data_IF_101007615562
#
_entry.id   IF_101007615562
#
_cell.length_a   1.000
_cell.length_b   1.000
_cell.length_c   1.000
_cell.angle_alpha   90.00
_cell.angle_beta   90.00
_cell.angle_gamma   90.00
#
_symmetry.space_group_name_H-M   'P 1'
#
loop_
_entity.id
_entity.type
_entity.pdbx_description
1 polymer ?
#
# COMPACT_ATOMS: atom_id res chain seq x y z
N UNK A 1 -14.51 -3.20 -19.96
CA UNK A 1 -14.58 -3.36 -21.56
C UNK A 1 -14.33 -1.70 -22.00
N UNK A 2 -13.68 -2.38 -23.32
CA UNK A 2 -13.98 -1.86 -24.38
C UNK A 2 -15.22 -3.04 -25.55
N UNK A 3 -16.56 -2.13 -25.33
CA UNK A 3 -17.56 -3.45 -25.85
C UNK A 3 -17.29 -3.94 -26.99
N UNK A 4 -16.26 -3.47 -28.11
CA UNK A 4 -15.78 -3.63 -28.76
C UNK A 4 -15.21 -5.25 -29.25
N UNK A 5 -14.40 -5.92 -28.33
CA UNK A 5 -14.37 -7.10 -27.87
C UNK A 5 -15.09 -8.17 -27.64
N UNK A 6 -15.89 -7.84 -26.95
CA UNK A 6 -16.87 -8.73 -26.50
C UNK A 6 -17.76 -8.56 -28.18
N UNK A 7 -18.43 -7.73 -28.74
CA UNK A 7 -19.04 -7.39 -29.58
C UNK A 7 -17.98 -8.15 -30.79
N UNK A 8 -17.18 -8.16 -31.11
CA UNK A 8 -16.05 -8.92 -32.03
C UNK A 8 -16.44 -10.60 -31.85
N UNK A 9 -16.25 -11.00 -30.74
CA UNK A 9 -16.55 -12.55 -30.59
C UNK A 9 -17.94 -13.09 -30.78
N UNK A 10 -18.74 -12.12 -30.35
CA UNK A 10 -20.53 -12.28 -30.79
C UNK A 10 -20.46 -12.06 -32.36
N UNK A 11 -19.82 -10.96 -32.92
CA UNK A 11 -19.99 -11.22 -34.50
C UNK A 11 -19.40 -12.05 -35.10
N UNK A 12 -17.87 -12.63 -34.32
CA UNK A 12 -17.95 -14.01 -35.57
C UNK A 12 -18.07 -14.73 -35.42
N UNK A 13 -19.09 -15.17 -34.31
CA UNK A 13 -19.69 -16.16 -34.17
C UNK A 13 -21.04 -16.37 -35.03
N UNK A 14 -21.68 -15.42 -35.22
CA UNK A 14 -22.89 -15.05 -35.71
C UNK A 14 -22.62 -14.60 -37.43
N UNK A 15 -22.18 -14.02 -38.02
CA UNK A 15 -21.24 -13.83 -39.06
C UNK A 15 -20.39 -14.28 -40.00
N UNK A 16 -19.29 -14.92 -39.22
CA UNK A 16 -18.04 -15.87 -39.20
C UNK A 16 -18.35 -17.66 -39.82
N UNK A 17 -18.83 -17.52 -38.69
CA UNK A 17 -19.00 -19.14 -38.06
C UNK A 17 -20.56 -19.18 -38.54
N UNK A 18 -21.15 -18.41 -39.11
CA UNK A 18 -22.72 -18.53 -38.75
C UNK A 18 -23.73 -19.23 -38.84
N UNK A 19 -23.67 -19.13 -36.89
CA UNK A 19 -24.68 -19.79 -36.50
C UNK A 19 -26.01 -18.68 -36.18
N UNK A 20 -26.81 -19.51 -35.82
CA UNK A 20 -27.91 -18.55 -35.78
C UNK A 20 -28.35 -18.20 -34.76
N UNK A 21 -27.65 -19.37 -33.13
CA UNK A 21 -28.13 -18.95 -32.18
C UNK A 21 -26.94 -19.13 -31.06
N UNK A 22 -26.77 -18.32 -30.12
CA UNK A 22 -25.69 -18.36 -29.88
C UNK A 22 -25.93 -18.40 -28.77
N UNK A 23 -25.53 -19.05 -27.39
CA UNK A 23 -25.85 -19.49 -25.74
C UNK A 23 -24.63 -18.79 -25.43
N UNK A 24 -25.11 -17.97 -24.15
CA UNK A 24 -23.76 -17.36 -23.50
C UNK A 24 -24.41 -17.02 -21.91
N UNK A 25 -23.60 -18.13 -20.87
CA UNK A 25 -23.76 -18.03 -19.79
C UNK A 25 -22.95 -16.79 -18.90
N UNK A 26 -23.31 -16.30 -18.04
CA UNK A 26 -23.03 -15.34 -17.22
C UNK A 26 -22.56 -15.54 -15.52
N UNK A 27 -22.50 -16.72 -15.58
CA UNK A 27 -22.86 -17.27 -13.72
C UNK A 27 -22.40 -15.67 -12.58
N UNK A 28 -21.54 -14.92 -13.04
CA UNK A 28 -20.90 -13.79 -12.22
C UNK A 28 -21.82 -12.38 -12.57
N UNK A 29 -22.53 -12.40 -13.39
CA UNK A 29 -23.14 -11.41 -13.46
C UNK A 29 -22.56 -10.31 -14.04
N UNK A 30 -21.71 -10.69 -14.70
CA UNK A 30 -19.88 -9.51 -14.88
C UNK A 30 -20.97 -8.73 -15.82
N UNK A 31 -22.10 -9.36 -17.08
CA UNK A 31 -22.04 -8.29 -18.13
C UNK A 31 -23.71 -7.73 -18.59
N UNK A 32 -24.41 -7.73 -17.26
CA UNK A 32 -25.68 -7.69 -17.54
C UNK A 32 -25.98 -6.09 -17.69
N UNK A 33 -24.97 -5.13 -17.35
CA UNK A 33 -25.29 -3.69 -17.85
C UNK A 33 -24.88 -3.58 -19.45
N UNK A 34 -23.56 -4.13 -19.58
CA UNK A 34 -22.92 -4.37 -20.74
C UNK A 34 -23.74 -4.66 -22.35
N UNK A 35 -24.86 -6.10 -21.89
CA UNK A 35 -25.52 -6.86 -22.63
C UNK A 35 -26.88 -5.52 -23.01
N UNK A 36 -27.33 -4.80 -22.17
CA UNK A 36 -27.96 -3.29 -22.19
C UNK A 36 -27.83 -3.00 -23.48
N UNK A 37 -26.62 -2.30 -23.51
CA UNK A 37 -25.63 -1.65 -24.07
C UNK A 37 -25.13 -1.76 -25.61
N UNK A 38 -25.15 -3.34 -25.83
CA UNK A 38 -24.54 -4.00 -26.89
C UNK A 38 -25.63 -4.11 -28.27
N UNK A 39 -25.14 -3.59 -29.10
CA UNK A 39 -26.07 -3.85 -30.30
C UNK A 39 -25.30 -4.35 -31.64
N UNK A 40 -25.85 -5.91 -32.02
CA UNK A 40 -25.56 -6.38 -33.09
C UNK A 40 -26.40 -6.35 -33.99
N UNK A 41 -25.99 -6.01 -35.34
CA UNK A 41 -26.95 -6.22 -36.51
C UNK A 41 -27.52 -7.40 -36.80
N UNK A 42 -29.05 -7.27 -36.70
CA UNK A 42 -29.94 -8.32 -37.75
C UNK A 42 -30.06 -9.49 -36.34
N UNK A 43 -29.27 -9.06 -35.07
CA UNK A 43 -29.79 -9.97 -34.11
C UNK A 43 -29.95 -9.98 -32.93
N UNK A 44 -31.30 -10.81 -32.34
CA UNK A 44 -32.06 -10.70 -31.22
C UNK A 44 -31.40 -10.89 -30.13
N UNK A 45 -30.90 -10.17 -29.28
CA UNK A 45 -30.52 -10.08 -27.88
C UNK A 45 -32.05 -10.36 -27.39
N UNK A 46 -32.02 -11.75 -26.40
CA UNK A 46 -32.67 -11.80 -25.24
C UNK A 46 -32.20 -12.27 -24.11
N UNK A 47 -32.35 -11.43 -22.48
CA UNK A 47 -32.27 -11.84 -21.46
C UNK A 47 -33.19 -12.81 -21.09
N UNK A 48 -32.87 -14.04 -20.98
CA UNK A 48 -33.15 -15.11 -20.04
C UNK A 48 -33.89 -15.49 -18.91
N UNK A 49 -33.25 -14.49 -18.21
CA UNK A 49 -33.72 -14.41 -16.79
C UNK A 49 -35.43 -13.37 -16.90
N UNK A 50 -35.86 -12.62 -18.23
CA UNK A 50 -37.20 -12.24 -18.49
C UNK A 50 -38.35 -12.86 -18.94
N UNK A 51 -37.17 -14.30 -19.43
CA UNK A 51 -37.90 -15.41 -20.38
C UNK A 51 -38.47 -16.35 -20.09
N UNK A 52 -39.54 -17.14 -20.53
CA UNK A 52 -39.70 -18.85 -20.30
C UNK A 52 -38.95 -19.38 -21.25
N UNK A 53 -37.99 -20.36 -21.28
CA UNK A 53 -37.38 -21.41 -21.82
C UNK A 53 -38.37 -21.74 -22.44
N UNK A 54 -39.54 -22.40 -21.82
CA UNK A 54 -40.53 -23.28 -22.72
C UNK A 54 -41.43 -22.30 -24.14
N UNK A 55 -41.72 -20.76 -24.06
CA UNK A 55 -41.84 -20.00 -25.15
C UNK A 55 -41.10 -20.04 -25.92
N UNK A 56 -39.45 -19.45 -25.64
CA UNK A 56 -38.32 -19.29 -26.03
C UNK A 56 -37.82 -20.35 -27.19
N UNK A 57 -38.20 -21.62 -26.55
CA UNK A 57 -38.45 -22.82 -27.77
C UNK A 57 -39.44 -22.99 -28.55
N UNK A 58 -40.36 -22.87 -28.12
CA UNK A 58 -41.33 -22.67 -29.17
C UNK A 58 -41.14 -21.83 -30.94
N UNK A 59 -41.20 -20.37 -30.21
CA UNK A 59 -40.55 -19.27 -30.75
C UNK A 59 -39.75 -19.81 -31.93
N UNK A 60 -38.27 -20.31 -31.01
CA UNK A 60 -37.31 -20.55 -31.85
C UNK A 60 -37.08 -21.83 -32.86
N UNK A 61 -37.49 -22.92 -32.60
CA UNK A 61 -38.31 -24.17 -33.24
C UNK A 61 -39.51 -24.13 -34.32
N UNK A 62 -40.50 -23.05 -33.98
CA UNK A 62 -41.65 -23.56 -34.66
C UNK A 62 -42.11 -22.18 -35.40
N UNK A 63 -41.75 -21.05 -34.68
CA UNK A 63 -42.48 -19.48 -35.33
C UNK A 63 -41.14 -18.46 -36.02
N UNK A 64 -40.01 -18.46 -35.93
CA UNK A 64 -39.01 -17.82 -36.20
C UNK A 64 -38.25 -18.86 -36.26
N UNK A 65 -37.58 -19.82 -37.51
CA UNK A 65 -36.37 -20.26 -37.82
C UNK A 65 -35.45 -20.05 -38.83
N UNK A 66 -35.68 -18.77 -38.43
CA UNK A 66 -34.38 -17.58 -39.88
C UNK A 66 -33.72 -16.83 -38.75
N UNK A 67 -34.40 -15.91 -37.96
CA UNK A 67 -34.10 -14.76 -37.04
C UNK A 67 -33.04 -15.51 -36.47
N UNK A 68 -31.64 -14.48 -36.17
CA UNK A 68 -30.49 -14.51 -35.33
C UNK A 68 -31.12 -14.67 -33.36
N UNK A 69 -30.45 -15.36 -32.99
CA UNK A 69 -31.08 -14.66 -31.39
C UNK A 69 -29.55 -15.32 -30.33
N UNK A 70 -29.38 -13.90 -29.61
CA UNK A 70 -28.26 -14.06 -28.66
C UNK A 70 -29.07 -14.55 -27.48
N UNK A 71 -29.25 -16.03 -26.58
CA UNK A 71 -29.67 -16.17 -25.39
C UNK A 71 -28.55 -16.17 -24.54
N UNK A 72 -28.60 -14.84 -23.73
CA UNK A 72 -28.05 -14.58 -22.62
C UNK A 72 -28.44 -14.89 -21.55
N UNK A 73 -27.67 -15.70 -20.16
CA UNK A 73 -28.39 -16.26 -19.22
C UNK A 73 -27.60 -15.35 -17.86
N UNK A 74 -28.22 -14.54 -17.13
CA UNK A 74 -27.38 -14.62 -16.18
C UNK A 74 -27.36 -15.44 -14.88
N UNK A 75 -26.82 -16.81 -14.80
CA UNK A 75 -26.36 -18.13 -14.10
C UNK A 75 -25.85 -18.71 -14.77
N UNK A 76 -25.53 -19.59 -14.21
CA UNK A 76 -24.36 -20.67 -14.57
C UNK A 76 -25.08 -21.86 -15.63
N UNK A 77 -24.55 -22.24 -16.16
CA UNK A 77 -25.52 -23.59 -17.26
C UNK A 77 -26.08 -24.77 -16.62
N UNK A 78 -27.14 -24.83 -16.51
CA UNK A 78 -28.05 -25.55 -15.89
C UNK A 78 -27.29 -27.20 -16.20
N UNK A 79 -27.75 -27.88 -15.26
CA UNK A 79 -27.75 -29.79 -15.34
C UNK A 79 -28.54 -30.30 -16.36
N UNK A 80 -28.15 -31.26 -17.30
CA UNK A 80 -28.42 -31.70 -18.24
C UNK A 80 -29.73 -32.27 -18.36
N UNK A 81 -30.26 -32.56 -17.47
CA UNK A 81 -31.77 -33.16 -17.23
C UNK A 81 -32.55 -32.04 -16.90
N UNK A 82 -32.16 -30.92 -16.48
CA UNK A 82 -33.08 -29.79 -15.98
C UNK A 82 -32.75 -28.24 -17.28
N UNK A 83 -32.26 -28.47 -18.55
CA UNK A 83 -31.98 -28.07 -19.74
C UNK A 83 -32.80 -27.98 -20.32
N UNK A 84 -34.17 -26.92 -20.61
CA UNK A 84 -34.79 -27.33 -21.38
C UNK A 84 -34.83 -26.99 -22.94
N UNK A 85 -33.91 -26.03 -22.96
CA UNK A 85 -33.34 -25.77 -24.12
C UNK A 85 -32.14 -26.73 -24.82
N UNK A 86 -31.72 -27.59 -23.87
CA UNK A 86 -30.22 -28.42 -24.58
C UNK A 86 -30.20 -29.05 -25.55
N UNK A 87 -31.76 -29.27 -26.36
CA UNK A 87 -31.50 -29.59 -27.80
C UNK A 87 -31.19 -28.81 -28.86
N UNK A 88 -31.95 -27.26 -28.85
CA UNK A 88 -31.62 -26.33 -29.18
C UNK A 88 -30.12 -25.97 -28.99
N UNK A 89 -29.12 -26.33 -27.83
CA UNK A 89 -27.59 -25.72 -27.66
C UNK A 89 -26.84 -26.60 -28.11
N UNK A 90 -27.41 -28.05 -28.52
CA UNK A 90 -26.60 -28.75 -29.48
C UNK A 90 -26.09 -28.88 -30.44
N UNK A 91 -27.15 -27.99 -31.45
CA UNK A 91 -26.68 -27.43 -32.41
C UNK A 91 -26.57 -25.95 -32.79
N UNK A 92 -26.42 -25.60 -31.42
CA UNK A 92 -26.20 -24.11 -31.80
C UNK A 92 -24.56 -23.76 -30.95
N UNK A 93 -24.03 -22.50 -30.73
CA UNK A 93 -22.91 -22.10 -30.32
C UNK A 93 -23.05 -21.77 -28.93
N UNK A 94 -21.96 -22.21 -28.04
CA UNK A 94 -21.81 -21.30 -26.47
C UNK A 94 -20.74 -20.57 -26.58
N UNK A 95 -20.75 -19.66 -26.08
CA UNK A 95 -20.17 -18.06 -26.27
C UNK A 95 -19.93 -18.18 -24.86
N UNK A 96 -18.75 -18.00 -24.46
CA UNK A 96 -18.20 -18.05 -22.87
C UNK A 96 -17.20 -16.68 -23.06
N UNK A 97 -17.35 -15.87 -22.02
CA UNK A 97 -16.38 -14.75 -21.98
C UNK A 97 -16.18 -14.54 -20.22
N UNK A 98 -14.96 -15.37 -20.34
CA UNK A 98 -13.67 -15.40 -19.17
C UNK A 98 -13.83 -13.94 -18.75
N UNK A 99 -14.05 -13.02 -17.39
CA UNK A 99 -14.06 -12.09 -17.00
C UNK A 99 -12.71 -11.97 -16.82
N UNK A 100 -11.49 -12.98 -15.97
CA UNK A 100 -10.60 -12.50 -15.86
C UNK A 100 -9.62 -12.75 -16.98
N UNK A 101 -9.83 -13.16 -18.14
CA UNK A 101 -9.16 -12.76 -19.32
C UNK A 101 -9.46 -11.96 -19.95
N UNK A 102 -10.28 -11.06 -19.64
CA UNK A 102 -10.97 -9.37 -20.20
C UNK A 102 -10.00 -8.50 -19.39
N UNK A 103 -10.11 -8.64 -17.72
CA UNK A 103 -9.15 -7.51 -16.96
C UNK A 103 -7.75 -8.17 -17.57
N UNK A 104 -7.36 -9.39 -17.76
CA UNK A 104 -5.78 -10.03 -17.86
C UNK A 104 -5.64 -8.88 -19.36
N UNK A 105 -6.15 -8.57 -20.27
CA UNK A 105 -5.99 -8.35 -21.63
C UNK A 105 -6.34 -6.94 -21.12
N UNK A 106 -7.21 -6.23 -20.61
CA UNK A 106 -7.23 -5.02 -20.61
C UNK A 106 -6.22 -3.93 -19.69
N UNK A 107 -5.49 -4.68 -18.32
CA UNK A 107 -4.49 -4.43 -17.41
C UNK A 107 -3.11 -4.69 -18.22
N UNK A 108 -3.20 -5.38 -20.01
CA UNK A 108 -2.11 -5.60 -21.19
C UNK A 108 -0.85 -6.58 -20.15
N UNK A 109 -1.27 -7.52 -19.50
CA UNK A 109 -0.72 -8.54 -18.93
C UNK A 109 -0.20 -9.87 -19.70
N UNK A 110 1.30 -10.07 -19.87
CA UNK A 110 1.64 -11.27 -21.16
C UNK A 110 1.55 -12.52 -20.46
N UNK A 111 2.06 -12.48 -18.80
CA UNK A 111 1.85 -14.16 -18.12
C UNK A 111 0.58 -14.40 -18.07
N UNK A 112 -0.03 -15.34 -18.58
CA UNK A 112 -0.60 -16.33 -18.26
C UNK A 112 -0.93 -16.95 -17.26
N UNK A 113 0.11 -16.88 -16.56
CA UNK A 113 -0.41 -17.91 -14.88
C UNK A 113 -1.26 -16.92 -13.59
N UNK A 114 -1.04 -14.77 -14.17
CA UNK A 114 -1.89 -14.29 -13.67
C UNK A 114 -3.07 -14.53 -14.13
N UNK A 115 -3.89 -15.07 -14.73
CA UNK A 115 -5.71 -15.48 -14.47
C UNK A 115 -5.79 -16.34 -13.47
N UNK A 116 -5.43 -17.19 -12.95
CA UNK A 116 -5.68 -18.14 -11.74
C UNK A 116 -5.10 -16.84 -10.30
N UNK A 117 -4.28 -15.97 -10.55
CA UNK A 117 -3.57 -14.96 -9.31
C UNK A 117 -5.39 -14.03 -9.38
N UNK A 118 -5.10 -13.49 -10.63
CA UNK A 118 -6.67 -12.54 -10.64
C UNK A 118 -7.99 -13.28 -10.13
N UNK A 119 -8.17 -14.51 -10.31
CA UNK A 119 -9.62 -15.04 -9.98
C UNK A 119 -9.27 -14.77 -8.09
N UNK A 120 -8.31 -15.38 -8.04
CA UNK A 120 -8.01 -15.69 -6.23
C UNK A 120 -8.48 -14.12 -5.67
N UNK A 121 -8.40 -13.11 -6.30
CA UNK A 121 -8.70 -11.84 -5.85
C UNK A 121 -9.94 -10.68 -6.71
N UNK A 122 -11.02 -11.86 -6.95
CA UNK A 122 -12.37 -11.41 -7.65
C UNK A 122 -13.15 -10.26 -7.23
N UNK A 123 -13.19 -10.24 -5.67
CA UNK A 123 -13.74 -9.54 -4.72
C UNK A 123 -13.28 -7.96 -4.70
N UNK A 124 -11.86 -7.84 -5.57
CA UNK A 124 -11.08 -6.52 -5.13
C UNK A 124 -11.49 -6.08 -6.50
N UNK A 125 -11.74 -7.52 -7.69
CA UNK A 125 -12.07 -7.33 -9.04
C UNK A 125 -13.18 -6.40 -9.44
N UNK A 126 -14.23 -6.63 -8.79
CA UNK A 126 -15.68 -6.35 -8.97
C UNK A 126 -16.31 -4.95 -9.11
N UNK A 127 -14.96 -3.88 -8.60
CA UNK A 127 -15.18 -2.73 -8.64
C UNK A 127 -14.18 -1.91 -9.52
N UNK A 128 -14.95 -1.47 -10.47
CA UNK A 128 -14.71 -0.48 -11.65
C UNK A 128 -13.44 0.78 -11.66
N UNK A 129 -13.66 1.13 -10.81
CA UNK A 129 -12.78 2.17 -9.67
C UNK A 129 -11.59 1.54 -9.24
N UNK A 130 -11.10 0.39 -8.64
CA UNK A 130 -10.19 -0.06 -8.27
C UNK A 130 -9.51 -0.55 -9.60
N UNK A 131 -10.13 -1.43 -10.60
CA UNK A 131 -9.41 -1.77 -12.01
C UNK A 131 -8.82 -0.39 -12.40
N UNK A 132 -9.66 0.87 -12.68
CA UNK A 132 -8.99 1.66 -13.53
C UNK A 132 -7.59 2.45 -12.54
N UNK A 133 -7.80 2.54 -11.03
CA UNK A 133 -6.49 2.49 -10.67
C UNK A 133 -5.30 1.70 -10.68
N UNK A 134 -5.59 0.50 -10.53
CA UNK A 134 -5.15 -0.69 -10.41
C UNK A 134 -3.90 -0.95 -11.76
N UNK A 135 -4.65 0.04 -12.84
CA UNK A 135 -3.70 0.08 -14.67
C UNK A 135 -2.83 1.24 -14.53
N UNK A 136 -2.77 1.91 -13.37
CA UNK A 136 -2.09 3.16 -13.25
C UNK A 136 -0.71 2.43 -12.59
N UNK A 137 -0.78 1.23 -12.14
CA UNK A 137 0.27 0.85 -11.23
C UNK A 137 1.25 -0.19 -11.95
N UNK A 138 0.54 -0.94 -12.90
CA UNK A 138 0.81 -2.13 -13.76
C UNK A 138 1.68 -2.15 -14.61
N UNK A 139 3.08 -3.26 -14.72
CA UNK A 139 3.54 -2.95 -16.32
C UNK A 139 3.14 -3.94 -17.11
N UNK A 140 3.52 -4.26 -18.66
CA UNK A 140 2.98 -5.60 -19.07
C UNK A 140 3.71 -7.30 -18.21
N UNK A 141 4.44 -6.94 -17.89
CA UNK A 141 5.62 -7.78 -17.69
C UNK A 141 5.40 -8.58 -16.09
N UNK A 142 4.48 -7.57 -15.41
CA UNK A 142 4.70 -7.70 -14.00
C UNK A 142 3.63 -9.07 -13.73
N UNK A 143 4.67 -9.49 -11.96
CA UNK A 143 4.52 -10.90 -11.55
C UNK A 143 3.29 -10.45 -10.78
N UNK A 144 2.93 -11.96 -10.13
CA UNK A 144 2.22 -12.45 -8.89
C UNK A 144 2.22 -11.30 -8.20
N UNK A 145 3.25 -11.03 -7.67
CA UNK A 145 3.85 -10.19 -6.26
C UNK A 145 3.91 -8.29 -6.92
N UNK A 146 3.96 -8.12 -8.08
CA UNK A 146 3.60 -7.18 -8.54
C UNK A 146 1.99 -6.45 -8.69
N UNK A 147 1.33 -7.49 -9.26
CA UNK A 147 -0.03 -7.36 -9.21
C UNK A 147 -0.63 -6.80 -7.62
N UNK A 148 -0.30 -8.13 -6.81
CA UNK A 148 -0.68 -8.06 -5.49
C UNK A 148 0.46 -6.61 -4.66
N UNK A 149 1.11 -6.33 -4.91
CA UNK A 149 1.12 -4.33 -4.48
C UNK A 149 0.65 -3.60 -4.80
N UNK A 150 0.14 -3.75 -6.09
CA UNK A 150 -0.51 -2.48 -7.03
C UNK A 150 -2.22 -2.41 -6.58
N UNK A 151 -2.55 -3.65 -6.06
CA UNK A 151 -3.71 -4.14 -5.42
C UNK A 151 -3.86 -3.10 -3.84
N UNK A 152 -2.41 -3.52 -3.07
CA UNK A 152 -2.40 -3.16 -2.00
C UNK A 152 -2.32 -1.68 -2.01
N UNK A 153 -0.97 -0.97 -2.84
CA UNK A 153 -1.19 0.71 -3.47
C UNK A 153 -2.79 1.11 -3.50
N UNK A 154 -3.89 0.65 -4.75
CA UNK A 154 -4.83 0.77 -4.54
C UNK A 154 -5.81 1.10 -3.45
N UNK A 155 -6.10 0.11 -2.59
CA UNK A 155 -6.54 0.11 -1.36
C UNK A 155 -5.82 1.45 -0.27
N UNK A 156 -5.17 1.20 -0.18
CA UNK A 156 -4.32 1.99 0.69
C UNK A 156 -4.06 3.71 0.16
N UNK A 157 -4.09 3.97 -1.57
CA UNK A 157 -4.21 5.12 -1.70
C UNK A 157 -2.95 5.53 -2.34
N UNK A 158 -1.92 4.62 -1.75
CA UNK A 158 -0.43 5.21 -2.78
C UNK A 158 -0.10 5.83 -3.66
N UNK A 159 0.82 6.64 -3.12
CA UNK A 159 1.52 7.08 -4.85
C UNK A 159 1.69 6.63 -5.53
N UNK A 160 2.27 5.20 -5.26
CA UNK A 160 3.26 3.94 -6.44
C UNK A 160 2.86 2.98 -5.47
N UNK A 161 3.11 1.83 -6.08
CA UNK A 161 3.13 0.55 -5.77
C UNK A 161 4.24 -0.04 -4.77
N UNK A 162 5.39 0.73 -4.92
CA UNK A 162 6.40 0.15 -4.48
C UNK A 162 6.30 0.39 -2.42
N UNK A 163 6.93 -0.14 -1.99
CA UNK A 163 6.60 -0.75 -0.33
C UNK A 163 6.56 0.57 0.40
N UNK A 164 7.62 1.31 -0.08
CA UNK A 164 7.50 2.63 0.81
C UNK A 164 6.53 3.51 0.66
N UNK A 165 6.00 4.03 -0.71
CA UNK A 165 4.44 4.73 -0.41
C UNK A 165 3.93 4.15 -0.09
N UNK A 166 3.37 2.80 0.07
CA UNK A 166 2.70 2.17 0.96
C UNK A 166 2.17 2.11 2.12
N UNK A 167 3.57 1.85 2.71
CA UNK A 167 4.04 2.01 4.49
C UNK A 167 3.64 3.63 4.53
N UNK A 168 4.19 4.44 3.82
CA UNK A 168 4.17 5.90 3.93
C UNK A 168 2.36 6.85 4.16
N UNK A 169 1.69 6.10 3.01
CA UNK A 169 0.01 6.05 3.27
C UNK A 169 -0.50 5.17 4.05
N UNK A 170 0.00 4.00 4.52
CA UNK A 170 -0.95 3.58 5.76
C UNK A 170 -0.46 4.70 6.71
N UNK A 171 0.93 4.82 7.34
CA UNK A 171 1.13 5.64 8.41
C UNK A 171 0.03 6.97 8.42
N UNK A 172 0.19 7.18 7.05
CA UNK A 172 -0.38 8.84 6.90
C UNK A 172 -2.09 8.31 7.37
N UNK A 173 -2.51 7.51 6.79
CA UNK A 173 -3.90 7.08 7.48
C UNK A 173 -4.15 6.73 9.21
N UNK A 174 -3.20 6.57 9.58
CA UNK A 174 -3.51 5.89 10.85
C UNK A 174 -2.97 7.41 11.74
N UNK A 175 -2.51 8.33 11.34
CA UNK A 175 -2.78 9.83 11.60
C UNK A 175 -3.47 10.57 11.54
N UNK A 176 -4.59 10.38 10.37
CA UNK A 176 -5.57 11.01 9.78
C UNK A 176 -6.23 10.19 10.82
N UNK A 177 -6.68 9.54 11.12
CA UNK A 177 -7.67 8.40 11.90
C UNK A 177 -7.78 8.32 13.62
N UNK A 178 -6.34 9.06 13.99
CA UNK A 178 -5.52 9.31 15.44
C UNK A 178 -5.97 8.18 16.16
N UNK A 179 -5.38 6.90 15.34
CA UNK A 179 -5.41 5.92 16.02
C UNK A 179 -4.01 5.48 16.68
N UNK A 180 -4.35 4.38 17.64
CA UNK A 180 -3.49 4.07 18.84
C UNK A 180 -2.86 2.63 17.93
N UNK A 181 -1.56 2.67 18.62
CA UNK A 181 -0.10 1.03 17.47
C UNK A 181 -1.34 0.47 17.83
N UNK A 182 -1.95 -0.46 18.67
CA UNK A 182 -2.45 -1.66 18.92
C UNK A 182 -3.21 -1.64 17.38
N UNK A 183 -4.12 -0.67 16.92
CA UNK A 183 -5.68 -0.67 15.85
C UNK A 183 -4.94 -0.25 14.69
N UNK A 184 -5.38 -1.45 13.34
CA UNK A 184 -4.53 -1.12 12.20
C UNK A 184 -5.92 0.00 11.63
N UNK A 185 -5.47 0.45 10.23
CA UNK A 185 -6.34 1.37 9.93
C UNK A 185 -7.51 0.82 9.02
N UNK A 186 -8.78 1.59 8.91
CA UNK A 186 -9.38 1.20 8.13
C UNK A 186 -9.54 0.16 6.87
N UNK A 187 -8.29 0.32 6.09
CA UNK A 187 -7.88 0.04 5.20
C UNK A 187 -7.65 -1.47 5.10
N UNK A 188 -6.85 -1.43 6.15
CA UNK A 188 -6.51 -3.16 6.65
C UNK A 188 -7.75 -3.90 6.47
N UNK A 189 -9.00 -3.63 6.64
CA UNK A 189 -9.88 -4.39 6.85
C UNK A 189 -10.36 -4.41 5.37
N UNK A 190 -10.14 -3.72 4.66
CA UNK A 190 -10.37 -3.90 3.07
C UNK A 190 -9.15 -5.27 2.26
N UNK A 191 -7.73 -4.14 2.73
CA UNK A 191 -6.74 -5.42 2.92
C UNK A 191 -7.15 -7.39 2.92
N UNK A 192 -7.46 -7.21 4.17
CA UNK A 192 -7.60 -8.35 4.98
C UNK A 192 -9.21 -9.20 4.34
N UNK A 193 -10.14 -7.89 3.70
CA UNK A 193 -11.30 -8.84 3.05
C UNK A 193 -10.89 -9.34 1.44
N UNK A 194 -9.98 -8.80 1.17
CA UNK A 194 -9.19 -9.34 -0.33
C UNK A 194 -7.51 -10.28 -0.21
N UNK A 195 -7.45 -10.42 1.18
CA UNK A 195 -6.66 -11.29 1.07
C UNK A 195 -5.27 -11.14 0.91
N UNK A 196 -4.89 -9.64 1.12
CA UNK A 196 -3.91 -9.17 0.08
C UNK A 196 -2.67 -8.64 1.78
N UNK A 197 -2.61 -8.88 2.87
CA UNK A 197 -2.03 -8.69 3.87
C UNK A 197 -0.84 -9.35 4.04
N UNK A 198 -1.30 -10.81 3.44
CA UNK A 198 0.08 -11.99 3.49
C UNK A 198 0.93 -11.15 2.38
N UNK A 199 0.79 -10.51 1.65
CA UNK A 199 1.98 -10.28 0.37
C UNK A 199 2.76 -9.02 0.72
N UNK A 200 1.73 -7.78 1.55
CA UNK A 200 2.49 -6.52 2.26
C UNK A 200 3.38 -7.68 3.32
N UNK A 201 3.12 -8.35 4.22
CA UNK A 201 4.05 -8.89 5.49
C UNK A 201 5.38 -9.76 4.17
N UNK A 202 4.88 -10.21 3.31
CA UNK A 202 6.32 -11.37 2.53
C UNK A 202 6.86 -9.57 1.77
N UNK A 203 6.38 -8.64 1.29
CA UNK A 203 6.76 -7.80 0.84
C UNK A 203 8.02 -6.81 2.08
N UNK A 204 7.40 -6.83 3.20
CA UNK A 204 7.79 -6.08 4.50
C UNK A 204 9.67 -7.00 4.93
N UNK A 205 8.88 -8.01 4.70
CA UNK A 205 10.22 -9.35 5.43
C UNK A 205 10.95 -9.31 4.43
N UNK A 206 11.02 -9.30 2.63
CA UNK A 206 12.05 -9.10 2.13
C UNK A 206 12.75 -7.95 1.78
N UNK A 207 11.96 -6.95 2.18
CA UNK A 207 12.68 -5.31 1.47
C UNK A 207 13.49 -4.78 2.90
N UNK A 208 12.64 -5.13 3.74
CA UNK A 208 12.64 -3.94 5.69
C UNK A 208 13.84 -4.98 6.41
N UNK A 209 12.80 -6.05 6.30
CA UNK A 209 13.42 -7.32 6.86
C UNK A 209 12.44 -7.46 8.01
N UNK A 210 10.94 -7.43 8.14
CA UNK A 210 10.29 -7.44 9.25
C UNK A 210 10.46 -9.18 9.37
N UNK A 211 10.65 -9.24 10.84
CA UNK A 211 10.44 -10.58 11.27
C UNK A 211 9.16 -11.52 11.43
N UNK A 212 8.84 -11.27 10.37
CA UNK A 212 7.41 -12.39 10.19
C UNK A 212 6.94 -13.36 10.73
N UNK A 213 6.38 -13.65 11.42
CA UNK A 213 5.86 -15.34 12.25
C UNK A 213 5.84 -15.90 10.94
N UNK A 214 5.55 -17.77 10.42
CA UNK A 214 4.82 -18.50 9.38
C UNK A 214 2.85 -17.91 9.10
N UNK A 215 3.02 -17.97 10.75
CA UNK A 215 1.24 -18.04 10.80
C UNK A 215 0.96 -16.32 9.93
N UNK A 216 1.59 -14.76 10.32
CA UNK A 216 1.58 -13.93 9.70
C UNK A 216 1.75 -14.20 8.54
N UNK A 217 2.62 -14.66 7.58
CA UNK A 217 2.58 -15.10 6.15
C UNK A 217 2.13 -15.79 5.68
N UNK A 218 1.25 -16.76 5.91
CA UNK A 218 0.33 -17.66 5.46
C UNK A 218 -1.16 -16.85 5.83
N UNK A 219 -1.32 -15.83 6.74
CA UNK A 219 -2.66 -15.03 6.65
C UNK A 219 -3.94 -15.85 8.07
N UNK A 220 -2.77 -16.85 8.41
CA UNK A 220 -3.26 -17.35 10.12
C UNK A 220 -3.37 -16.58 11.08
N UNK A 221 -2.58 -15.33 11.39
CA UNK A 221 -2.26 -14.30 12.12
C UNK A 221 -2.32 -13.01 11.34
N UNK A 222 -3.36 -12.06 12.39
CA UNK A 222 -3.40 -10.79 12.33
C UNK A 222 -2.14 -10.16 12.47
N UNK A 223 -1.61 -9.55 11.65
CA UNK A 223 -0.37 -8.34 11.17
C UNK A 223 -0.99 -6.87 12.01
N UNK A 224 -0.14 -6.75 12.74
CA UNK A 224 0.19 -5.52 13.90
C UNK A 224 0.97 -4.44 13.00
N UNK A 225 0.07 -3.56 12.47
CA UNK A 225 0.86 -1.92 11.87
C UNK A 225 1.46 -1.72 12.95
N UNK A 226 1.47 -1.43 14.09
CA UNK A 226 2.14 -0.32 14.75
C UNK A 226 3.35 -1.08 15.51
N UNK A 227 3.22 -2.76 15.68
CA UNK A 227 4.12 -3.29 16.24
C UNK A 227 5.28 -3.56 15.33
N UNK A 228 5.13 -3.17 13.59
CA UNK A 228 5.91 -2.79 12.74
C UNK A 228 6.26 -1.23 12.49
N UNK A 229 5.75 -0.20 12.88
CA UNK A 229 6.13 1.20 13.42
C UNK A 229 7.14 0.70 14.50
N UNK A 230 6.81 0.27 15.61
CA UNK A 230 7.86 0.17 16.52
C UNK A 230 8.76 -0.88 15.97
N UNK A 231 9.11 -1.64 15.50
CA UNK A 231 10.26 -2.18 15.24
C UNK A 231 10.69 -1.53 14.61
N UNK A 232 10.76 -0.95 12.89
CA UNK A 232 11.06 -0.03 12.26
C UNK A 232 11.65 1.37 12.84
N UNK A 233 11.41 1.99 14.02
CA UNK A 233 11.68 3.19 14.64
C UNK A 233 12.88 2.76 15.34
N UNK A 234 12.30 1.78 16.04
CA UNK A 234 13.83 1.06 17.24
C UNK A 234 15.13 0.92 16.68
N UNK A 235 14.48 0.33 15.38
CA UNK A 235 15.77 -0.12 14.44
C UNK A 235 16.18 0.97 13.77
N UNK A 236 16.28 1.78 13.29
CA UNK A 236 16.88 2.76 12.88
C UNK A 236 16.96 4.22 13.96
N UNK A 237 16.29 3.80 14.77
CA UNK A 237 17.09 4.25 16.05
C UNK A 237 18.85 4.20 16.51
N UNK A 238 18.73 2.68 16.65
CA UNK A 238 19.69 1.90 17.52
C UNK A 238 21.04 1.83 16.14
N UNK A 239 20.48 1.46 14.99
CA UNK A 239 21.22 1.67 13.69
C UNK A 239 22.15 3.39 13.69
N UNK A 240 21.62 4.28 14.04
CA UNK A 240 22.26 5.61 14.13
C UNK A 240 22.90 5.97 15.36
N UNK A 241 22.31 4.52 16.44
CA UNK A 241 23.16 5.24 18.22
C UNK A 241 24.59 4.70 17.58
N UNK A 242 24.70 3.46 16.74
CA UNK A 242 26.05 2.82 16.84
C UNK A 242 25.75 1.26 17.40
N UNK A 243 24.76 1.08 18.36
CA UNK A 243 24.46 0.30 19.92
C UNK A 243 22.94 -0.30 19.71
N UNK A 244 22.96 -1.57 19.99
CA UNK A 244 21.70 -1.99 20.61
C UNK A 244 21.39 -2.06 21.94
N UNK A 245 20.82 -0.97 22.48
CA UNK A 245 20.40 -1.07 24.20
C UNK A 245 19.68 -2.30 24.86
N UNK A 246 19.93 -2.96 25.76
CA UNK A 246 18.98 -3.85 26.35
C UNK A 246 17.59 -4.24 26.30
N UNK A 247 16.86 -2.91 26.53
CA UNK A 247 15.17 -2.84 26.25
C UNK A 247 14.84 -2.64 25.14
N UNK A 248 16.22 -2.58 23.75
CA UNK A 248 15.83 -2.53 22.25
C UNK A 248 15.93 -3.57 21.86
N UNK A 249 16.69 -4.88 22.29
CA UNK A 249 17.05 -6.65 21.74
C UNK A 249 16.12 -7.14 20.94
N UNK A 250 14.80 -6.99 21.37
CA UNK A 250 13.41 -7.56 21.06
C UNK A 250 12.78 -6.81 19.71
N UNK A 251 13.14 -5.41 19.99
CA UNK A 251 12.35 -4.98 18.77
C UNK A 251 12.84 -4.42 17.61
N UNK A 252 14.25 -4.98 17.41
CA UNK A 252 15.37 -4.27 16.51
C UNK A 252 15.44 -5.76 15.60
N UNK A 253 15.42 -5.22 14.06
CA UNK A 253 15.62 -6.45 12.92
C UNK A 253 16.97 -6.79 13.38
N UNK A 254 17.13 -7.66 13.45
CA UNK A 254 18.39 -8.57 13.78
C UNK A 254 19.49 -8.21 12.45
N UNK A 255 19.11 -8.53 11.09
CA UNK A 255 20.67 -8.03 10.19
C UNK A 255 21.23 -7.05 9.74
N UNK A 256 22.64 -6.93 9.82
CA UNK A 256 22.78 -5.90 9.70
C UNK A 256 22.03 -4.95 8.11
N UNK A 257 21.83 -5.85 7.19
CA UNK A 257 20.86 -5.19 6.09
C UNK A 257 19.79 -4.49 6.40
N UNK A 258 18.76 -5.16 7.23
CA UNK A 258 18.22 -5.03 7.83
C UNK A 258 17.98 -3.34 8.21
N UNK A 259 18.73 -3.42 9.25
CA UNK A 259 18.93 -2.02 10.03
C UNK A 259 19.45 -1.10 8.92
N UNK A 260 20.40 -1.21 8.05
CA UNK A 260 20.71 -0.17 7.14
C UNK A 260 19.68 0.55 6.55
N UNK A 261 18.65 -0.80 5.58
CA UNK A 261 17.51 -0.47 5.15
C UNK A 261 16.29 0.80 6.26
N UNK A 262 16.22 0.44 7.37
CA UNK A 262 15.74 1.31 8.36
C UNK A 262 15.97 2.60 8.52
N UNK A 263 17.33 2.20 8.79
CA UNK A 263 17.84 3.98 8.68
C UNK A 263 17.31 4.82 7.45
N UNK A 264 17.81 3.98 6.09
CA UNK A 264 17.33 4.63 4.90
C UNK A 264 16.00 4.88 4.82
N UNK A 265 15.13 4.26 5.44
CA UNK A 265 13.88 4.64 5.14
C UNK A 265 13.22 5.64 6.17
N UNK A 266 13.95 5.77 7.01
CA UNK A 266 13.38 6.63 8.09
C UNK A 266 13.82 8.30 7.48
N UNK A 267 15.10 7.93 7.32
CA UNK A 267 15.55 9.00 6.08
C UNK A 267 14.58 9.72 5.43
N UNK A 268 14.58 8.56 4.33
CA UNK A 268 13.54 9.16 3.22
C UNK A 268 12.15 9.69 3.40
N UNK A 269 11.78 9.07 4.55
CA UNK A 269 10.47 9.49 5.04
C UNK A 269 10.61 11.17 5.69
N UNK A 270 11.09 11.42 6.55
CA UNK A 270 11.83 12.52 7.10
C UNK A 270 11.75 13.63 5.98
N UNK A 271 12.83 13.13 4.61
CA UNK A 271 12.76 14.23 3.36
C UNK A 271 11.47 14.47 2.94
N UNK A 272 10.96 13.20 3.11
CA UNK A 272 9.34 14.02 2.09
C UNK A 272 8.65 15.10 2.70
N UNK A 273 8.30 16.24 1.88
CA UNK A 273 7.43 16.91 1.73
C UNK A 273 6.26 16.97 2.21
N UNK A 274 5.88 15.28 1.71
CA UNK A 274 4.07 15.72 2.25
C UNK A 274 4.04 14.58 3.27
N UNK A 275 5.12 13.48 3.54
CA UNK A 275 4.52 12.46 4.68
C UNK A 275 5.50 12.78 6.05
N UNK A 276 6.56 14.33 6.08
CA UNK A 276 7.26 14.51 7.15
C UNK A 276 6.06 14.55 8.73
N UNK A 277 5.13 15.44 8.09
CA UNK A 277 4.41 15.65 9.28
C UNK A 277 3.57 14.47 9.84
N UNK A 278 3.84 13.26 9.32
CA UNK A 278 3.15 12.08 9.69
C UNK A 278 4.16 11.21 10.48
N UNK A 279 5.54 11.49 9.71
CA UNK A 279 6.58 11.07 10.65
C UNK A 279 6.87 11.98 12.14
N UNK A 280 6.69 13.24 12.18
CA UNK A 280 6.58 13.99 13.51
C UNK A 280 5.54 12.95 14.59
N UNK A 281 4.56 12.72 13.89
CA UNK A 281 3.25 12.25 14.90
C UNK A 281 3.66 10.84 15.45
N UNK A 282 3.50 9.88 14.27
CA UNK A 282 4.03 8.80 14.58
C UNK A 282 5.39 8.51 15.17
N UNK A 283 6.81 9.41 15.26
CA UNK A 283 7.40 8.58 15.95
C UNK A 283 7.39 9.60 17.06
N UNK A 284 6.78 9.81 17.67
CA UNK A 284 5.85 10.72 18.88
C UNK A 284 5.30 9.59 19.51
N UNK A 285 4.71 9.23 18.99
CA UNK A 285 3.44 8.25 19.58
C UNK A 285 4.22 6.81 20.06
N UNK A 286 5.50 6.34 18.87
CA UNK A 286 6.05 5.27 19.13
C UNK A 286 7.34 5.54 20.51
N UNK A 287 8.22 6.55 19.89
CA UNK A 287 8.51 7.55 21.24
C UNK A 287 7.92 6.98 23.06
N UNK A 288 6.61 7.40 23.14
CA UNK A 288 5.89 7.83 24.22
C UNK A 288 5.61 6.01 24.52
N UNK A 289 4.95 4.61 23.79
CA UNK A 289 4.82 3.72 23.73
C UNK A 289 6.33 2.94 24.29
N UNK A 290 7.60 3.64 23.97
CA UNK A 290 8.81 2.89 24.40
C UNK A 290 9.44 3.60 24.88
N UNK A 291 8.96 4.97 25.79
CA UNK A 291 9.70 5.40 27.14
C UNK A 291 10.52 6.52 26.98
N UNK A 292 11.06 6.57 25.72
CA UNK A 292 12.40 6.93 24.61
C UNK A 292 13.02 8.27 25.52
N UNK A 293 11.91 8.77 26.83
CA UNK A 293 12.40 9.72 27.22
C UNK A 293 13.21 9.59 28.41
N UNK A 294 12.68 8.22 29.43
CA UNK A 294 12.99 8.24 30.94
C UNK A 294 14.60 7.29 30.46
N UNK A 295 14.75 7.10 28.76
CA UNK A 295 15.86 5.61 28.55
C UNK A 295 16.77 7.00 27.95
N UNK A 296 16.44 7.52 27.57
CA UNK A 296 17.64 8.71 26.13
C UNK A 296 18.75 9.31 27.48
N UNK A 297 18.27 9.74 28.74
CA UNK A 297 19.49 9.66 29.40
C UNK A 297 21.09 9.13 29.85
N UNK A 298 20.88 7.46 29.70
CA UNK A 298 21.88 6.83 29.97
C UNK A 298 22.89 7.06 28.30
N UNK A 299 22.60 7.84 27.55
CA UNK A 299 23.67 8.16 26.05
C UNK A 299 23.86 9.75 26.70
N UNK A 300 25.42 9.72 25.91
CA UNK A 300 25.80 10.82 25.99
C UNK A 300 25.48 11.82 24.55
N UNK A 301 26.09 12.89 23.90
CA UNK A 301 25.69 13.89 23.10
C UNK A 301 26.70 12.97 22.09
N UNK A 302 27.98 12.49 21.89
CA UNK A 302 28.40 11.74 21.23
C UNK A 302 27.25 10.73 20.10
N UNK A 303 27.31 10.04 20.63
CA UNK A 303 25.85 8.66 20.78
C UNK A 303 24.70 9.24 20.04
N UNK A 304 24.74 10.52 20.49
CA UNK A 304 22.93 11.10 20.16
C UNK A 304 23.31 11.95 18.74
N UNK A 305 24.35 12.27 18.31
CA UNK A 305 24.03 13.20 17.51
C UNK A 305 23.82 12.97 16.11
N UNK A 306 23.76 11.48 15.53
CA UNK A 306 23.65 11.17 14.25
C UNK A 306 22.41 10.69 14.48
N UNK A 307 21.17 10.68 15.76
CA UNK A 307 20.34 10.29 16.02
C UNK A 307 19.20 11.23 15.78
N UNK A 308 18.25 11.32 14.62
CA UNK A 308 17.34 12.20 14.37
C UNK A 308 15.50 11.28 14.45
N UNK A 309 15.80 10.13 14.68
CA UNK A 309 14.54 9.57 15.15
C UNK A 309 13.52 10.13 15.96
N UNK A 310 13.41 10.47 16.87
CA UNK A 310 13.02 10.93 17.74
C UNK A 310 13.04 12.40 18.62
N UNK A 311 12.10 13.01 18.68
CA UNK A 311 12.06 14.52 18.71
C UNK A 311 12.68 14.53 20.00
N UNK A 312 12.44 13.87 21.19
CA UNK A 312 13.09 13.59 22.46
C UNK A 312 14.66 13.87 22.41
N UNK A 313 15.13 13.63 21.25
CA UNK A 313 16.64 13.69 21.13
C UNK A 313 16.93 14.71 21.36
N UNK A 314 16.28 15.51 20.52
CA UNK A 314 16.65 16.97 20.22
C UNK A 314 16.26 17.55 21.13
N UNK A 315 15.65 17.65 22.18
CA UNK A 315 15.00 17.95 23.72
C UNK A 315 16.45 17.52 24.87
N UNK A 316 16.87 16.50 24.62
CA UNK A 316 17.81 15.85 25.22
C UNK A 316 19.15 16.86 24.72
N UNK A 317 19.61 17.01 24.15
CA UNK A 317 20.87 17.54 23.18
C UNK A 317 20.80 19.18 23.95
N UNK A 318 19.16 19.73 23.34
CA UNK A 318 19.49 21.07 23.79
C UNK A 318 19.73 21.29 25.14
N UNK A 319 18.86 20.83 26.38
CA UNK A 319 19.19 20.23 27.75
C UNK A 319 20.52 20.34 27.92
N UNK A 320 21.09 19.46 27.62
CA UNK A 320 22.71 19.16 27.68
C UNK A 320 23.68 20.11 27.71
N UNK A 321 23.63 20.61 26.38
CA UNK A 321 24.17 21.64 26.25
C UNK A 321 24.04 23.12 26.71
N UNK A 322 23.11 23.38 27.18
CA UNK A 322 22.49 24.56 27.86
C UNK A 322 23.24 24.16 29.58
N UNK A 323 23.51 22.91 29.78
CA UNK A 323 24.05 22.56 31.18
C UNK A 323 25.21 22.58 31.18
N UNK A 324 25.52 22.26 30.09
CA UNK A 324 27.10 22.08 30.06
C UNK A 324 28.28 23.70 29.54
N UNK A 325 27.47 24.37 28.97
CA UNK A 325 28.15 25.57 27.98
C UNK A 325 28.73 26.49 29.11
N UNK A 326 28.16 27.01 30.84
CA UNK A 326 28.69 27.47 31.61
C UNK A 326 30.14 27.54 32.40
N UNK A 327 30.15 25.74 32.17
CA UNK A 327 31.35 25.10 32.55
C UNK A 327 32.33 24.39 31.45
N UNK A 328 31.37 24.83 30.55
CA UNK A 328 32.77 24.24 29.42
C UNK A 328 34.41 25.04 29.17
N UNK A 329 35.66 24.32 28.69
CA UNK A 329 36.48 24.46 28.35
C UNK A 329 36.26 25.50 26.81
N UNK A 330 37.35 26.34 26.83
CA UNK A 330 37.47 26.01 25.17
C UNK A 330 37.29 25.42 24.02
N UNK A 331 38.14 23.89 24.22
CA UNK A 331 37.66 23.05 23.16
C UNK A 331 36.23 22.55 23.14
N UNK A 332 36.03 22.41 24.43
CA UNK A 332 34.39 21.84 24.30
C UNK A 332 33.62 22.67 23.68
N UNK A 333 33.17 24.20 24.44
CA UNK A 333 32.96 25.28 23.46
C UNK A 333 33.35 25.13 21.80
N UNK A 334 34.14 24.85 21.24
CA UNK A 334 34.25 24.83 19.92
C UNK A 334 33.23 23.65 19.08
N UNK A 335 33.61 22.35 19.98
CA UNK A 335 33.20 20.92 20.19
C UNK A 335 31.52 20.98 20.06
N UNK A 336 31.12 21.89 21.13
CA UNK A 336 29.61 22.27 20.87
C UNK A 336 28.65 23.03 19.78
N UNK A 337 29.81 24.17 19.26
CA UNK A 337 29.05 24.62 18.00
C UNK A 337 29.54 23.68 16.79
N UNK A 338 29.77 22.71 16.64
CA UNK A 338 29.92 22.00 15.75
C UNK A 338 28.96 20.74 15.81
N UNK A 339 28.44 20.36 17.06
CA UNK A 339 27.31 19.54 17.17
C UNK A 339 26.12 20.30 17.20
N UNK A 340 25.95 22.14 17.49
CA UNK A 340 24.82 23.03 16.43
C UNK A 340 24.74 22.98 15.42
N UNK A 341 25.80 23.04 14.88
CA UNK A 341 25.73 23.19 13.46
C UNK A 341 25.44 21.63 12.78
N UNK A 342 26.08 20.14 13.13
CA UNK A 342 25.10 19.26 12.69
C UNK A 342 23.58 19.19 13.22
N UNK A 343 22.88 19.97 14.46
CA UNK A 343 22.09 19.76 14.50
C UNK A 343 20.88 20.45 13.52
N UNK A 344 21.40 21.85 13.36
CA UNK A 344 20.70 23.00 12.71
C UNK A 344 20.47 22.22 10.89
N UNK A 345 21.70 21.48 10.64
CA UNK A 345 21.21 21.04 9.15
C UNK A 345 20.57 19.51 9.48
N UNK A 346 20.10 19.36 10.78
CA UNK A 346 19.47 17.82 11.17
C UNK A 346 17.94 18.41 10.68
N UNK A 347 17.36 16.86 11.25
CA UNK A 347 15.82 17.08 10.70
C UNK A 347 14.80 18.35 11.67
N UNK A 348 15.30 18.19 12.81
CA UNK A 348 14.58 18.69 13.94
C UNK A 348 14.41 20.36 13.52
N UNK A 349 15.97 20.36 13.34
CA UNK A 349 16.25 22.55 13.10
C UNK A 349 15.92 22.74 11.94
N UNK A 350 15.88 21.39 10.57
CA UNK A 350 16.27 21.13 9.10
C UNK A 350 15.16 23.39 8.85
N UNK A 351 16.41 24.44 8.12
CA UNK A 351 15.59 25.28 7.53
C UNK A 351 14.79 24.82 6.24
N UNK A 352 14.95 23.62 5.99
CA UNK A 352 13.90 23.41 4.47
C UNK A 352 13.02 22.68 5.21
N UNK A 353 12.09 22.99 6.24
CA UNK A 353 10.81 22.55 6.46
C UNK A 353 10.79 24.25 7.49
N UNK A 354 9.89 24.84 7.32
CA UNK A 354 9.85 26.30 8.09
C UNK A 354 8.15 26.16 9.04
N UNK A 355 8.15 25.03 9.47
CA UNK A 355 7.20 24.57 10.36
C UNK A 355 7.59 25.52 11.74
N UNK A 356 6.05 25.48 12.88
CA UNK A 356 6.35 25.70 14.13
C UNK A 356 7.49 25.09 14.75
N UNK A 357 7.21 23.95 14.82
CA UNK A 357 8.52 22.92 15.57
C UNK A 357 9.76 23.36 15.24
N UNK A 358 10.29 23.52 13.74
CA UNK A 358 11.78 23.43 13.67
C UNK A 358 11.99 24.59 14.01
N UNK A 359 11.40 25.94 13.47
CA UNK A 359 11.39 27.29 13.84
C UNK A 359 11.57 27.37 15.29
N UNK A 360 11.32 26.56 16.40
CA UNK A 360 10.99 26.88 17.63
C UNK A 360 12.55 26.12 17.99
N UNK A 361 12.99 24.83 17.38
CA UNK A 361 14.12 24.59 17.44
C UNK A 361 15.24 25.39 17.01
N UNK A 362 15.11 25.69 15.76
CA UNK A 362 16.21 26.82 15.47
C UNK A 362 16.64 28.19 16.39
N UNK A 363 15.34 28.51 17.02
CA UNK A 363 15.91 29.76 18.02
C UNK A 363 16.52 29.44 18.85
N UNK A 364 16.22 28.02 19.45
CA UNK A 364 16.93 27.60 20.45
C UNK A 364 17.87 27.26 20.29
N UNK A 365 18.21 27.00 19.21
CA UNK A 365 19.87 26.49 19.05
C UNK A 365 20.58 27.92 18.56
N UNK A 366 20.42 29.14 17.95
CA UNK A 366 20.72 30.13 17.86
C UNK A 366 20.65 30.94 19.48
N UNK A 367 20.21 30.77 20.34
CA UNK A 367 20.29 30.92 21.33
C UNK A 367 21.44 30.58 22.23
N UNK A 368 21.51 29.03 22.33
CA UNK A 368 22.72 28.37 22.45
C UNK A 368 24.06 28.98 21.80
N UNK A 369 23.93 29.19 20.63
CA UNK A 369 25.26 29.61 19.76
C UNK A 369 25.45 31.07 20.80
N UNK A 370 24.72 31.88 20.40
CA UNK A 370 25.32 33.00 21.46
C UNK A 370 25.86 32.95 22.68
N UNK A 371 24.63 31.87 23.33
CA UNK A 371 25.56 31.32 24.79
C UNK A 371 27.11 30.79 24.78
N UNK A 372 27.61 30.61 23.69
CA UNK A 372 28.87 29.99 23.73
C UNK A 372 29.83 31.04 23.26
N UNK A 373 29.29 32.24 22.50
CA UNK A 373 30.24 33.35 22.19
C UNK A 373 30.17 34.06 23.49
N UNK A 374 29.23 34.15 23.96
CA UNK A 374 29.35 34.89 25.73
C UNK A 374 30.46 34.06 26.47
N UNK A 375 30.23 33.01 26.64
CA UNK A 375 31.43 32.09 27.18
C UNK A 375 32.66 31.93 26.93
N UNK A 376 33.06 31.74 25.68
CA UNK A 376 33.92 32.09 25.11
C UNK A 376 34.31 33.44 24.79
N UNK A 377 33.97 34.58 25.12
CA UNK A 377 34.07 35.70 25.55
C UNK A 377 34.85 36.02 26.75
N UNK A 378 33.99 35.67 28.14
CA UNK A 378 34.42 35.39 28.97
C UNK A 378 35.35 34.45 29.65
N UNK A 379 35.42 34.04 28.95
CA UNK A 379 37.30 32.68 29.37
C UNK A 379 37.87 33.44 28.31
N UNK A 380 38.16 34.21 27.40
CA UNK A 380 38.97 35.36 26.76
C UNK A 380 39.59 36.59 27.72
N UNK A 381 38.75 36.84 28.34
CA UNK A 381 38.84 38.28 29.32
C UNK A 381 39.31 38.29 31.11
N UNK A 382 38.22 37.42 31.47
CA UNK A 382 38.68 36.81 32.98
C UNK A 382 39.84 36.05 33.29
N UNK A 383 40.78 35.86 32.61
CA UNK A 383 41.69 35.61 32.86
C UNK A 383 42.83 36.26 33.13
#
# INVERSE_FOLDING_TARGET
>A
MNLSQLQQGLEQAFYTEQHRIVFWYDAEHSFTEEIKALKLNDVQILNMAEESSLAIKLKLELEDQQGKYLLYFPSAEPETEKDWLLDIKLYSRSFYADRFSIIFNELGLQQQSLREHLAKREEFLKAKARLSTLKRYIQPDADAQDLDMAMIAAVVKADSAELMHIVLALADEMVQQNLALEVNPESFAELEKFQLVPALVTALQAEIGYPASVEELNGEAPFKLGTFFIRLMSTGFCESLGDIPLWAQELVMSSVSSRATARAFLSRWRDSSKYYPTFDTLSQTVANALRIQEKVGAFDLEQLLDVMTFEVIEQKIIVDLASQIPAATKAELEHFRTVISTRLDGYWASKHKDDATRRKYRTVYTALQAAIELFSLRQQFDS
#
